data_IF_543725943837
#
_entry.id   IF_543725943837
#
_cell.length_a   1.000
_cell.length_b   1.000
_cell.length_c   1.000
_cell.angle_alpha   90.00
_cell.angle_beta   90.00
_cell.angle_gamma   90.00
#
_symmetry.space_group_name_H-M   'P 1'
#
loop_
_entity.id
_entity.type
_entity.pdbx_description
1 polymer ?
#
# COMPACT_ATOMS: atom_id res chain seq x y z
N UNK A 1 19.63 -17.02 -9.57
CA UNK A 1 19.26 -15.62 -8.81
C UNK A 1 18.62 -15.51 -7.65
N UNK A 2 18.66 -15.93 -6.65
CA UNK A 2 17.08 -15.64 -5.31
C UNK A 2 16.92 -14.22 -5.60
N UNK A 3 15.53 -14.31 -5.57
CA UNK A 3 14.79 -13.14 -5.28
C UNK A 3 14.81 -12.93 -4.08
N UNK A 4 14.98 -11.69 -3.97
CA UNK A 4 15.34 -10.97 -1.89
C UNK A 4 13.59 -10.86 -1.98
N UNK A 5 13.34 -11.53 -0.48
CA UNK A 5 11.91 -11.07 -0.01
C UNK A 5 11.98 -9.63 0.69
N UNK A 6 11.03 -9.13 -0.06
CA UNK A 6 10.52 -7.57 0.42
C UNK A 6 9.82 -7.85 1.72
N UNK A 7 9.73 -6.56 2.11
CA UNK A 7 9.30 -6.49 3.73
C UNK A 7 8.40 -5.41 3.54
N UNK A 8 7.29 -5.84 3.47
CA UNK A 8 5.78 -5.23 3.32
C UNK A 8 4.52 -5.08 4.37
N UNK A 9 4.62 -3.24 4.54
CA UNK A 9 3.27 -3.04 5.19
C UNK A 9 2.37 -3.51 4.28
N UNK A 10 1.22 -4.42 4.93
CA UNK A 10 -0.11 -4.24 4.33
C UNK A 10 -1.18 -3.52 5.33
N UNK A 11 -2.17 -2.96 5.02
CA UNK A 11 -2.81 -1.95 5.54
C UNK A 11 -4.22 -1.31 4.88
N UNK A 12 -5.24 -1.52 5.72
CA UNK A 12 -6.64 -0.92 5.53
C UNK A 12 -6.74 0.44 5.69
N UNK A 13 -7.20 1.39 4.75
CA UNK A 13 -7.92 2.65 5.54
C UNK A 13 -8.69 3.11 6.76
N UNK A 14 -8.54 4.11 7.06
CA UNK A 14 -9.01 4.62 8.37
C UNK A 14 -10.64 4.44 8.60
N UNK A 15 -11.73 4.06 7.82
CA UNK A 15 -12.40 4.20 8.08
C UNK A 15 -12.73 2.57 7.17
N UNK A 16 -12.11 1.84 7.29
CA UNK A 16 -12.73 0.81 5.97
C UNK A 16 -12.13 -0.55 6.90
N UNK A 17 -13.45 -1.32 7.46
CA UNK A 17 -13.43 -2.23 8.16
C UNK A 17 -13.57 -3.71 7.29
N UNK A 18 -13.46 -4.10 6.20
CA UNK A 18 -13.39 -4.89 5.38
C UNK A 18 -11.91 -5.58 5.96
N UNK A 19 -11.85 -6.86 5.75
CA UNK A 19 -10.66 -7.65 6.42
C UNK A 19 -10.65 -8.52 5.39
N UNK A 20 -11.14 -9.63 4.16
CA UNK A 20 -11.05 -10.62 3.41
C UNK A 20 -10.04 -10.14 2.74
N UNK A 21 -10.06 -8.97 1.66
CA UNK A 21 -9.42 -8.42 1.12
C UNK A 21 -7.98 -8.48 1.23
N UNK A 22 -7.62 -7.94 2.72
CA UNK A 22 -6.32 -8.05 3.78
C UNK A 22 -5.84 -9.23 3.64
N UNK A 23 -6.56 -10.59 3.66
CA UNK A 23 -6.38 -11.84 4.48
C UNK A 23 -5.88 -12.37 2.82
N UNK A 24 -6.62 -11.96 1.84
CA UNK A 24 -6.26 -11.85 0.03
C UNK A 24 -5.16 -12.05 0.39
N UNK A 25 -4.68 -10.41 -0.04
CA UNK A 25 -3.22 -9.87 -0.05
C UNK A 25 -2.37 -10.04 0.54
N UNK A 26 -2.34 -10.78 2.13
CA UNK A 26 -1.68 -11.25 2.90
C UNK A 26 -0.92 -12.64 2.28
N UNK A 27 -1.73 -13.55 1.90
CA UNK A 27 -1.76 -14.34 1.10
C UNK A 27 -0.86 -14.44 -0.45
N UNK A 28 -1.42 -13.74 -1.13
CA UNK A 28 -0.75 -13.49 -2.36
C UNK A 28 0.51 -12.65 -2.42
N UNK A 29 0.58 -12.01 -1.15
CA UNK A 29 2.45 -11.43 -1.00
C UNK A 29 3.48 -12.26 -0.43
N UNK A 30 2.68 -13.52 -0.11
CA UNK A 30 3.42 -14.13 1.04
C UNK A 30 3.46 -15.19 -0.09
N UNK A 31 2.77 -15.74 -1.14
CA UNK A 31 3.13 -17.33 -1.93
C UNK A 31 3.84 -16.46 -2.76
N UNK A 32 4.13 -15.24 -3.45
CA UNK A 32 5.16 -14.41 -4.06
C UNK A 32 6.18 -14.47 -3.17
N UNK A 33 6.69 -15.11 -1.91
CA UNK A 33 7.82 -14.63 -1.11
C UNK A 33 8.34 -13.55 -0.20
N UNK A 34 7.48 -13.11 -0.47
CA UNK A 34 7.39 -11.66 0.33
C UNK A 34 7.16 -11.79 0.97
N UNK A 35 8.06 -10.24 2.65
CA UNK A 35 7.22 -10.75 4.18
C UNK A 35 6.25 -10.10 4.16
N UNK A 36 5.17 -10.27 4.53
CA UNK A 36 4.47 -9.38 5.31
C UNK A 36 4.04 -8.63 6.85
N UNK A 37 3.40 -7.79 6.99
CA UNK A 37 3.38 -7.54 8.16
C UNK A 37 2.16 -6.66 7.88
N UNK A 38 0.65 -7.42 8.08
CA UNK A 38 -0.42 -6.67 8.24
C UNK A 38 -1.34 -5.93 9.55
N UNK A 39 -0.98 -4.78 9.20
CA UNK A 39 -1.73 -3.78 10.00
C UNK A 39 -2.93 -3.93 10.29
N UNK A 40 -3.83 -4.74 9.40
CA UNK A 40 -4.86 -4.63 9.17
C UNK A 40 -6.45 -3.94 9.15
N UNK A 41 -7.36 -3.73 8.87
CA UNK A 41 -8.70 -2.96 8.89
C UNK A 41 -8.45 -1.23 10.16
N UNK A 42 -9.04 -0.46 9.36
CA UNK A 42 -9.30 0.59 10.06
C UNK A 42 -8.45 1.73 10.72
N UNK A 43 -6.87 1.21 9.95
CA UNK A 43 -5.85 1.88 10.79
C UNK A 43 -5.64 3.11 10.35
N UNK A 44 -5.32 4.02 11.56
CA UNK A 44 -5.36 5.87 11.74
C UNK A 44 -4.46 6.31 11.06
N UNK A 45 -4.36 7.15 10.42
CA UNK A 45 -3.01 7.74 9.39
C UNK A 45 -2.02 7.90 10.30
N UNK A 46 -2.06 8.71 11.66
CA UNK A 46 -0.74 8.59 12.49
C UNK A 46 -0.14 7.60 13.14
N UNK A 47 -1.71 5.86 13.19
CA UNK A 47 -0.50 4.39 13.52
C UNK A 47 0.53 4.36 11.89
N UNK A 48 -0.37 4.53 10.98
CA UNK A 48 0.21 4.33 10.09
C UNK A 48 1.87 4.64 9.96
N UNK A 49 1.79 5.87 10.03
CA UNK A 49 2.79 6.65 10.14
C UNK A 49 4.13 6.33 10.75
N UNK A 50 3.57 6.02 12.67
CA UNK A 50 4.06 5.36 13.52
C UNK A 50 4.70 3.83 13.02
N UNK A 51 4.07 3.07 12.61
CA UNK A 51 4.81 1.73 12.28
C UNK A 51 5.43 2.24 11.01
N UNK A 52 5.55 2.68 10.15
CA UNK A 52 6.10 3.12 9.05
C UNK A 52 7.42 3.72 9.34
N UNK A 53 7.92 4.65 10.37
CA UNK A 53 8.83 5.46 10.98
C UNK A 53 10.01 3.94 11.46
N UNK A 54 8.83 3.41 12.39
CA UNK A 54 9.78 2.06 13.37
C UNK A 54 10.79 1.40 12.08
N UNK A 55 9.53 1.01 11.91
CA UNK A 55 9.90 -0.66 11.17
C UNK A 55 10.40 -0.22 9.44
N UNK A 56 10.42 0.12 8.64
CA UNK A 56 11.20 1.11 8.04
C UNK A 56 10.96 0.00 6.90
N UNK A 57 9.66 -0.64 6.54
CA UNK A 57 9.16 -0.97 5.66
C UNK A 57 10.02 -0.92 4.02
N UNK A 58 10.00 -2.06 3.24
CA UNK A 58 10.53 -1.67 1.50
C UNK A 58 9.56 -1.61 0.98
N UNK A 59 8.13 -1.67 1.36
CA UNK A 59 6.55 -1.04 0.67
C UNK A 59 5.52 -1.30 1.57
N UNK A 60 4.67 0.32 1.37
CA UNK A 60 3.60 -0.56 1.93
C UNK A 60 2.63 -0.35 0.47
N UNK A 61 1.47 -1.44 1.09
CA UNK A 61 0.38 -1.79 0.31
C UNK A 61 -0.93 -1.24 1.59
N UNK A 62 -1.75 -0.25 0.16
CA UNK A 62 -2.76 -0.08 1.00
C UNK A 62 -3.94 -0.13 0.60
N UNK A 63 -4.75 -1.26 1.08
CA UNK A 63 -6.25 -1.80 0.48
C UNK A 63 -7.33 -1.10 1.16
N UNK A 64 -8.49 -0.90 0.22
CA UNK A 64 -9.73 0.08 0.28
C UNK A 64 -10.53 -0.66 -0.86
N UNK A 65 -11.90 -0.89 -0.12
CA UNK A 65 -13.06 -1.87 -0.91
C UNK A 65 -14.48 -1.01 -0.32
N UNK A 66 -14.30 -0.48 0.63
CA UNK A 66 -15.74 0.32 1.01
C UNK A 66 -15.81 1.66 0.34
N UNK A 67 -15.62 2.14 -0.53
CA UNK A 67 -15.28 3.33 -1.96
C UNK A 67 -15.23 4.37 -1.10
N UNK A 68 -14.31 4.29 -0.08
CA UNK A 68 -14.10 5.91 0.63
C UNK A 68 -12.12 5.78 0.26
N UNK A 69 -11.46 4.98 -1.05
CA UNK A 69 -9.91 4.65 -0.92
C UNK A 69 -9.68 5.98 -1.29
N UNK A 70 -10.08 6.96 -2.13
CA UNK A 70 -9.62 8.28 -2.74
C UNK A 70 -9.39 9.14 -1.52
N UNK A 71 -10.46 8.96 -0.86
CA UNK A 71 -10.24 10.13 0.13
C UNK A 71 -9.48 9.84 1.49
N UNK A 72 -9.52 8.62 2.21
CA UNK A 72 -8.71 8.01 2.86
C UNK A 72 -7.25 7.79 2.32
N UNK A 73 -7.16 7.26 1.73
CA UNK A 73 -5.39 7.12 0.72
C UNK A 73 -4.75 8.50 1.14
N UNK A 74 -5.31 9.40 0.76
CA UNK A 74 -4.88 10.58 0.35
C UNK A 74 -4.27 11.16 2.24
N UNK A 75 -5.39 11.39 3.17
CA UNK A 75 -5.12 11.02 4.34
C UNK A 75 -3.92 10.42 5.07
N UNK A 76 -3.57 9.12 4.51
CA UNK A 76 -2.79 7.94 4.57
C UNK A 76 -1.16 8.84 3.88
N UNK A 77 -1.42 8.78 2.91
CA UNK A 77 0.31 9.00 2.21
C UNK A 77 0.28 10.37 3.12
N UNK A 78 -0.40 11.56 3.12
CA UNK A 78 0.08 12.81 3.25
C UNK A 78 0.92 12.78 5.24
N UNK A 79 -0.06 11.60 5.79
CA UNK A 79 0.69 11.12 6.76
C UNK A 79 1.94 10.67 7.06
N UNK A 80 2.21 10.14 6.00
CA UNK A 80 3.58 9.46 5.73
C UNK A 80 4.48 10.22 5.39
N UNK A 81 4.41 11.24 4.06
CA UNK A 81 5.23 12.12 4.05
C UNK A 81 5.51 13.89 4.69
N UNK A 82 4.35 14.08 5.89
CA UNK A 82 4.39 14.83 6.57
C UNK A 82 5.90 14.40 7.52
N UNK A 83 5.96 13.49 7.98
CA UNK A 83 7.03 12.91 8.69
C UNK A 83 8.51 12.44 7.59
N UNK A 84 8.58 13.09 6.70
CA UNK A 84 9.59 12.59 5.46
C UNK A 84 10.03 11.14 5.12
N UNK A 85 8.65 10.60 5.34
CA UNK A 85 9.15 9.40 4.71
C UNK A 85 9.16 9.24 3.59
N UNK A 86 10.22 8.55 2.94
CA UNK A 86 9.90 8.14 1.63
C UNK A 86 10.06 6.61 1.00
N UNK A 87 9.48 5.94 1.90
CA UNK A 87 8.91 4.56 1.81
C UNK A 87 8.19 4.59 0.34
N UNK A 88 7.98 3.90 -1.11
CA UNK A 88 7.22 2.84 -1.59
C UNK A 88 5.95 3.07 -1.19
N UNK A 89 4.86 3.26 -1.68
CA UNK A 89 3.21 3.06 -1.06
C UNK A 89 2.03 3.31 -2.55
N UNK A 90 1.45 2.11 -2.52
CA UNK A 90 0.54 1.42 -3.32
C UNK A 90 -0.53 1.53 -2.83
N UNK A 91 -1.62 1.53 -3.36
CA UNK A 91 -3.11 1.63 -3.09
C UNK A 91 -3.79 0.80 -4.00
N UNK A 92 -4.52 -0.13 -3.56
CA UNK A 92 -5.54 -0.47 -4.72
C UNK A 92 -7.20 -1.18 -4.20
N UNK A 93 -7.75 -1.93 -4.93
CA UNK A 93 -9.06 -1.89 -4.35
C UNK A 93 -10.36 -1.43 -5.14
N UNK A 94 -11.32 -1.10 -4.94
CA UNK A 94 -12.41 -0.78 -4.79
C UNK A 94 -12.69 1.46 -4.08
N UNK A 95 -11.75 1.70 -4.77
CA UNK A 95 -11.72 3.16 -3.92
C UNK A 95 -12.55 4.27 -3.85
N UNK A 96 -13.82 4.35 -4.91
CA UNK A 96 -14.31 4.65 -5.41
C UNK A 96 -16.21 4.42 -5.15
N UNK A 97 -16.84 4.48 -4.45
CA UNK A 97 -18.43 4.18 -4.32
C UNK A 97 -18.69 3.57 -5.81
N UNK A 98 -18.28 4.49 -6.55
CA UNK A 98 -18.98 4.13 -8.25
C UNK A 98 -18.79 2.81 -8.60
N UNK A 99 -17.81 2.19 -8.07
CA UNK A 99 -16.64 1.11 -8.28
C UNK A 99 -16.29 1.21 -9.47
N UNK A 100 -15.88 2.33 -9.96
CA UNK A 100 -15.34 2.34 -11.18
C UNK A 100 -14.07 3.45 -11.03
N UNK A 101 -12.59 3.28 -11.36
CA UNK A 101 -11.55 3.99 -11.95
C UNK A 101 -12.25 5.58 -12.20
N UNK A 102 -11.64 6.66 -11.07
CA UNK A 102 -11.83 7.24 -11.49
C UNK A 102 -10.43 8.75 -11.61
N UNK A 103 -10.44 8.93 -13.50
CA UNK A 103 -8.68 9.15 -13.40
C UNK A 103 -8.22 10.68 -12.80
N UNK A 104 -9.25 11.57 -12.31
CA UNK A 104 -9.19 12.79 -11.35
C UNK A 104 -8.67 12.03 -10.47
N UNK A 105 -8.95 11.48 -9.18
CA UNK A 105 -9.02 10.92 -8.03
C UNK A 105 -7.51 10.25 -8.30
N UNK A 106 -7.91 9.44 -9.35
CA UNK A 106 -6.10 8.45 -9.48
C UNK A 106 -5.11 9.66 -8.99
N UNK A 107 -4.86 10.61 -10.31
CA UNK A 107 -3.83 11.69 -10.52
C UNK A 107 -3.87 12.74 -8.80
N UNK A 108 -4.76 12.57 -8.08
CA UNK A 108 -4.49 13.25 -6.71
C UNK A 108 -3.84 12.63 -5.63
N UNK A 109 -3.76 10.65 -5.82
CA UNK A 109 -2.91 10.19 -5.32
C UNK A 109 -1.99 10.08 -5.68
N UNK A 110 -1.90 9.54 -6.74
CA UNK A 110 0.03 9.92 -7.34
C UNK A 110 0.59 11.46 -7.14
N UNK A 111 0.01 12.58 -7.21
CA UNK A 111 0.28 13.61 -6.79
C UNK A 111 1.04 13.75 -5.42
N UNK A 112 0.19 13.45 -4.41
CA UNK A 112 0.29 13.27 -3.31
C UNK A 112 1.43 12.55 -2.54
N UNK A 113 1.91 11.78 -3.40
CA UNK A 113 3.08 10.84 -3.19
C UNK A 113 2.72 9.23 -3.07
N UNK A 114 1.72 8.89 -3.92
CA UNK A 114 1.98 7.39 -4.14
C UNK A 114 2.28 6.90 -5.68
N UNK A 115 3.35 6.39 -5.26
CA UNK A 115 4.06 5.50 -6.31
C UNK A 115 2.78 4.77 -7.54
N UNK A 116 2.17 3.99 -7.07
CA UNK A 116 1.01 3.15 -7.80
C UNK A 116 -0.68 3.22 -7.29
N UNK A 117 -1.66 3.18 -8.13
CA UNK A 117 -3.05 3.16 -8.01
C UNK A 117 -3.58 1.91 -8.67
N UNK A 118 -4.09 0.75 -7.93
CA UNK A 118 -4.78 -0.03 -8.75
C UNK A 118 -6.21 -0.18 -8.39
N UNK A 119 -6.86 0.74 -8.83
CA UNK A 119 -8.65 0.88 -8.97
C UNK A 119 -9.12 0.31 -9.80
N UNK A 120 -8.81 -0.82 -10.49
CA UNK A 120 -9.45 -1.69 -11.47
C UNK A 120 -9.47 -3.34 -10.99
N UNK A 121 -9.03 -3.15 -9.70
CA UNK A 121 -9.16 -4.19 -8.98
C UNK A 121 -7.79 -5.73 -9.36
N UNK A 122 -7.36 -4.90 -10.26
CA UNK A 122 -6.22 -6.13 -11.03
C UNK A 122 -5.10 -6.44 -10.33
N UNK A 123 -5.31 -7.38 -9.37
CA UNK A 123 -4.09 -8.07 -8.46
C UNK A 123 -2.44 -8.48 -9.65
N UNK A 124 -2.92 -8.38 -10.78
CA UNK A 124 -2.10 -8.84 -11.86
C UNK A 124 -0.85 -7.70 -11.99
N UNK A 125 -1.56 -6.05 -12.36
CA UNK A 125 -0.91 -5.00 -12.04
C UNK A 125 0.11 -5.52 -10.84
N UNK A 126 -0.17 -5.08 -9.42
CA UNK A 126 0.49 -5.49 -8.02
C UNK A 126 1.46 -6.56 -8.62
N UNK A 127 1.05 -7.76 -9.00
CA UNK A 127 1.81 -8.42 -9.23
C UNK A 127 3.38 -8.02 -10.11
N UNK A 128 2.77 -7.61 -11.62
CA UNK A 128 3.79 -6.71 -12.29
C UNK A 128 4.73 -5.71 -11.62
N UNK A 129 3.57 -4.97 -10.66
CA UNK A 129 4.84 -3.65 -9.89
C UNK A 129 5.94 -4.33 -8.94
N UNK A 130 5.20 -5.42 -8.43
CA UNK A 130 6.36 -6.27 -7.28
C UNK A 130 7.82 -6.52 -8.31
N UNK A 131 7.56 -7.17 -9.73
CA UNK A 131 8.21 -7.39 -10.01
C UNK A 131 9.65 -6.51 -10.68
N UNK A 132 9.28 -5.44 -10.57
CA UNK A 132 9.78 -4.06 -11.44
C UNK A 132 10.37 -3.19 -9.94
N UNK A 133 9.84 -3.75 -8.93
CA UNK A 133 10.38 -2.81 -7.66
C UNK A 133 11.93 -2.96 -7.31
N UNK A 134 12.96 -2.31 -7.70
CA UNK A 134 14.39 -2.85 -8.09
C UNK A 134 14.40 -2.83 -6.46
N UNK A 135 15.68 -3.94 -6.59
CA UNK A 135 16.16 -4.78 -5.27
C UNK A 135 17.10 -3.93 -4.33
N UNK A 136 16.59 -2.16 -4.67
CA UNK A 136 17.46 -1.41 -4.57
C UNK A 136 17.77 -0.61 -2.81
N UNK A 137 17.19 -1.17 -2.12
CA UNK A 137 17.39 -0.73 -0.30
C UNK A 137 18.81 -1.93 -0.09
N UNK A 138 19.61 -1.69 -0.61
CA UNK A 138 20.99 -2.18 -0.02
C UNK A 138 20.89 -1.11 1.28
N UNK A 139 20.48 -2.24 2.61
CA UNK A 139 21.27 -1.52 3.70
C UNK A 139 22.87 -1.86 3.47
N UNK A 140 23.57 -0.87 3.09
CA UNK A 140 24.71 -1.20 3.91
C UNK A 140 24.86 -1.06 5.12
N UNK A 141 25.54 -2.24 5.40
CA UNK A 141 25.51 -2.53 7.16
C UNK A 141 26.61 -1.60 7.49
N UNK A 142 26.98 -0.30 8.15
CA UNK A 142 27.89 -0.08 8.84
C UNK A 142 27.49 -1.28 10.42
#
# INVERSE_FOLDING_TARGET
>A
MRRRNVNILLTGTASDSHTWNLVYLQLFLEELGHRVHNLGPCVPDDLLAGVCADRDPDLVVVSSVNGHGYRDGLGAVRALRARGLTVPVVIGGKLGVAGVADPRQRARLLDAGFDAVFDDGDVGRLRGYLGAVPQAHVRAVA
#
